data_IF_340012467469
#
_entry.id   IF_340012467469
#
_cell.length_a   1.000
_cell.length_b   1.000
_cell.length_c   1.000
_cell.angle_alpha   90.00
_cell.angle_beta   90.00
_cell.angle_gamma   90.00
#
_symmetry.space_group_name_H-M   'P 1'
#
loop_
_entity.id
_entity.type
_entity.pdbx_description
1 polymer ?
#
# COMPACT_ATOMS: atom_id res chain seq x y z
N UNK A 1 23.54 -2.98 5.27
CA UNK A 1 22.85 -2.16 3.85
C UNK A 1 21.36 -2.39 3.93
N UNK A 2 20.69 -0.95 3.94
CA UNK A 2 19.27 -1.17 3.40
C UNK A 2 18.83 -0.75 1.32
N UNK A 3 18.15 -2.13 1.16
CA UNK A 3 17.27 -1.64 0.05
C UNK A 3 16.21 -0.97 -0.07
N UNK A 4 16.13 -0.23 -0.84
CA UNK A 4 14.71 0.55 -0.83
C UNK A 4 14.71 0.52 -3.06
N UNK A 5 13.19 -0.13 -2.73
CA UNK A 5 12.63 -0.06 -3.64
C UNK A 5 11.38 1.09 -3.79
N UNK A 6 10.79 1.05 -5.23
CA UNK A 6 9.91 2.22 -4.88
C UNK A 6 9.31 1.63 -6.31
N UNK A 7 7.73 2.35 -6.41
CA UNK A 7 6.42 1.53 -7.31
C UNK A 7 5.94 3.49 -7.30
N UNK A 8 5.59 3.38 -8.50
CA UNK A 8 4.90 5.11 -8.72
C UNK A 8 3.79 4.71 -9.39
N UNK A 9 2.47 5.28 -8.35
CA UNK A 9 1.31 4.51 -8.85
C UNK A 9 0.74 5.70 -9.95
N UNK A 10 -0.44 4.65 -10.98
CA UNK A 10 -1.03 5.88 -12.12
C UNK A 10 -2.54 5.06 -12.01
N UNK A 11 -3.15 6.21 -12.45
CA UNK A 11 -4.60 5.61 -12.84
C UNK A 11 -5.15 4.31 -13.47
N UNK A 12 -4.06 3.81 -13.77
CA UNK A 12 -4.12 2.31 -14.33
C UNK A 12 -3.46 1.10 -12.99
N UNK A 13 -3.01 1.20 -12.28
CA UNK A 13 -2.81 0.98 -10.60
C UNK A 13 -3.84 0.35 -10.36
N UNK A 14 -3.89 -1.11 -9.47
CA UNK A 14 -4.62 -1.92 -8.58
C UNK A 14 -4.27 -2.67 -7.41
N UNK A 15 -4.67 -2.67 -6.53
CA UNK A 15 -4.19 -3.63 -5.54
C UNK A 15 -5.08 -5.04 -6.08
N UNK A 16 -4.12 -5.79 -5.25
CA UNK A 16 -4.63 -7.32 -5.30
C UNK A 16 -4.15 -8.16 -3.73
N UNK A 17 -5.23 -9.11 -2.95
CA UNK A 17 -4.28 -9.98 -2.55
C UNK A 17 -4.33 -11.27 -2.74
N UNK A 18 -3.35 -11.92 -2.99
CA UNK A 18 -3.19 -13.43 -3.65
C UNK A 18 -3.13 -14.21 -2.95
N UNK A 19 -4.13 -15.33 -2.39
CA UNK A 19 -4.30 -16.50 -1.34
C UNK A 19 -4.57 -17.66 -2.02
N UNK A 20 -3.27 -18.68 -1.39
CA UNK A 20 -2.91 -19.81 -1.76
C UNK A 20 -3.39 -21.07 -0.69
N UNK A 21 -4.46 -20.68 -0.16
CA UNK A 21 -5.01 -21.62 1.05
C UNK A 21 -4.11 -21.63 1.88
N UNK A 22 -3.86 -23.15 2.35
CA UNK A 22 -3.15 -23.27 3.30
C UNK A 22 -1.45 -23.87 3.36
N UNK A 23 -1.23 -23.66 1.66
CA UNK A 23 -0.12 -23.69 0.99
C UNK A 23 1.20 -22.77 1.20
N UNK A 24 0.91 -21.36 0.95
CA UNK A 24 1.79 -20.47 1.39
C UNK A 24 1.28 -19.62 1.47
N UNK A 25 1.76 -18.53 2.42
CA UNK A 25 0.98 -17.23 3.09
C UNK A 25 0.80 -16.40 1.82
N UNK A 26 -0.68 -15.52 2.43
CA UNK A 26 -0.95 -14.50 1.23
C UNK A 26 0.41 -13.44 0.46
N UNK A 27 0.35 -13.41 -0.43
CA UNK A 27 0.64 -12.30 -1.19
C UNK A 27 0.06 -10.47 -1.77
N UNK A 28 0.46 -9.81 -1.16
CA UNK A 28 -0.32 -8.06 -1.46
C UNK A 28 0.66 -7.57 -2.79
N UNK A 29 -0.05 -7.42 -3.71
CA UNK A 29 0.89 -6.84 -4.66
C UNK A 29 0.33 -5.26 -5.57
N UNK A 30 0.49 -4.09 -5.70
CA UNK A 30 0.25 -3.14 -6.34
C UNK A 30 0.55 -3.59 -8.04
N UNK A 31 -0.16 -3.86 -8.65
CA UNK A 31 -0.03 -4.09 -9.93
C UNK A 31 -0.27 -2.94 -11.15
N UNK A 32 0.78 -3.14 -12.42
CA UNK A 32 0.25 -1.77 -13.64
C UNK A 32 0.34 -2.76 -14.69
N UNK A 33 0.45 -2.24 -15.98
CA UNK A 33 0.81 -2.77 -17.28
C UNK A 33 1.86 -3.39 -17.67
N UNK A 34 3.05 -2.70 -16.80
CA UNK A 34 4.44 -2.87 -17.16
C UNK A 34 5.29 -3.39 -15.47
N UNK A 35 4.01 -3.71 -14.60
CA UNK A 35 5.31 -4.43 -13.72
C UNK A 35 4.17 -4.64 -12.48
N UNK A 36 4.89 -5.06 -10.91
CA UNK A 36 3.64 -5.62 -9.81
C UNK A 36 5.12 -4.64 -8.69
N UNK A 37 4.58 -4.36 -7.73
CA UNK A 37 5.59 -4.34 -6.44
C UNK A 37 4.64 -5.68 -5.42
N UNK A 38 5.56 -6.37 -5.09
CA UNK A 38 4.70 -7.63 -4.08
C UNK A 38 5.09 -7.42 -3.03
N UNK A 39 4.42 -7.59 -1.89
CA UNK A 39 4.66 -7.17 -0.26
C UNK A 39 4.66 -8.55 0.43
N UNK A 40 5.43 -9.30 0.63
CA UNK A 40 5.71 -10.68 1.83
C UNK A 40 5.97 -10.67 2.63
N UNK A 41 5.96 -11.01 3.91
CA UNK A 41 7.13 -12.43 4.84
C UNK A 41 7.85 -13.41 4.01
N UNK A 42 9.06 -13.37 4.38
CA UNK A 42 9.76 -14.93 3.80
C UNK A 42 9.07 -16.01 3.87
N UNK A 43 8.51 -16.85 3.59
CA UNK A 43 7.58 -18.64 4.10
C UNK A 43 8.19 -19.62 5.28
N UNK A 44 9.28 -18.78 5.74
CA UNK A 44 10.65 -19.47 6.09
C UNK A 44 10.26 -18.86 7.75
N UNK A 45 9.67 -17.87 8.05
CA UNK A 45 9.27 -16.89 9.27
C UNK A 45 8.16 -17.29 9.87
N UNK A 46 8.24 -17.75 10.85
CA UNK A 46 7.00 -18.06 12.36
C UNK A 46 5.74 -17.02 12.02
N UNK A 47 4.55 -18.17 12.26
CA UNK A 47 3.02 -17.43 11.92
C UNK A 47 2.85 -15.81 12.59
N UNK A 48 3.85 -16.23 13.81
CA UNK A 48 3.44 -14.65 14.58
C UNK A 48 3.55 -13.21 13.94
N UNK A 49 5.06 -13.50 13.09
CA UNK A 49 5.87 -12.32 12.40
C UNK A 49 4.79 -12.26 10.99
N UNK A 50 3.99 -13.26 10.24
CA UNK A 50 3.34 -12.69 9.24
C UNK A 50 1.92 -12.38 9.72
N UNK A 51 1.84 -12.43 10.92
CA UNK A 51 0.35 -11.84 11.71
C UNK A 51 0.82 -10.64 11.77
N UNK A 52 1.67 -10.27 12.70
CA UNK A 52 2.27 -8.76 12.91
C UNK A 52 2.83 -8.02 11.86
N UNK A 53 3.41 -8.12 10.65
CA UNK A 53 3.78 -7.51 9.68
C UNK A 53 2.27 -7.48 9.13
N UNK A 54 1.38 -7.94 8.92
CA UNK A 54 0.19 -7.61 8.11
C UNK A 54 -0.87 -6.87 8.78
N UNK A 55 -0.80 -6.58 10.59
CA UNK A 55 -1.32 -5.26 11.36
C UNK A 55 -0.69 -4.48 10.98
N UNK A 56 0.58 -4.49 11.35
CA UNK A 56 1.39 -3.02 10.95
C UNK A 56 1.34 -2.02 9.42
N UNK A 57 1.30 -3.61 8.43
CA UNK A 57 0.83 -2.79 6.72
C UNK A 57 -0.45 -2.21 7.11
N UNK A 58 -1.55 -2.74 7.79
CA UNK A 58 -2.54 -2.36 7.53
C UNK A 58 -2.89 -1.29 8.49
N UNK A 59 -2.38 -0.98 9.57
CA UNK A 59 -2.45 0.48 10.42
C UNK A 59 -1.67 1.17 9.51
N UNK A 60 0.08 0.98 8.85
CA UNK A 60 0.27 2.38 8.05
C UNK A 60 -0.25 3.00 6.64
N UNK A 61 -0.90 1.47 6.49
CA UNK A 61 -2.23 1.93 4.82
C UNK A 61 -2.74 3.04 5.37
N UNK A 62 -3.77 2.80 6.45
CA UNK A 62 -4.54 3.38 7.03
C UNK A 62 -4.48 4.71 7.28
N UNK A 63 -3.24 4.94 8.00
CA UNK A 63 -2.71 6.11 7.78
C UNK A 63 -2.50 7.05 7.01
N UNK A 64 -1.78 6.42 6.22
CA UNK A 64 -1.57 6.77 4.87
C UNK A 64 -2.88 7.47 4.18
N UNK A 65 -3.75 6.57 3.93
CA UNK A 65 -5.01 7.82 3.61
C UNK A 65 -5.61 8.45 4.36
N UNK A 66 -5.64 8.41 5.44
CA UNK A 66 -6.07 9.46 6.32
C UNK A 66 -4.84 10.44 5.97
N UNK A 67 -3.89 10.63 5.85
CA UNK A 67 -2.83 11.86 5.70
C UNK A 67 -3.28 12.18 3.79
N UNK A 68 -2.93 11.45 3.17
CA UNK A 68 -3.57 11.66 1.97
C UNK A 68 -4.73 12.38 1.84
N UNK A 69 -5.97 12.33 2.46
CA UNK A 69 -7.31 13.15 2.69
C UNK A 69 -6.84 14.83 3.73
N UNK A 70 -5.89 14.57 4.21
CA UNK A 70 -6.06 15.57 5.13
C UNK A 70 -5.39 16.75 4.09
N UNK A 71 -4.25 15.94 3.34
CA UNK A 71 -3.19 17.00 1.98
C UNK A 71 -4.42 18.09 1.23
N UNK A 72 -5.50 16.79 0.47
CA UNK A 72 -5.95 16.94 -0.53
C UNK A 72 -7.07 17.72 0.12
N UNK A 73 -7.36 18.03 1.47
CA UNK A 73 -8.45 18.97 1.57
C UNK A 73 -7.76 20.54 1.92
N UNK A 74 -6.17 20.37 2.33
CA UNK A 74 -5.42 21.71 2.53
C UNK A 74 -5.64 21.91 0.93
N UNK A 75 -5.25 21.49 -0.16
CA UNK A 75 -5.27 21.90 -1.13
C UNK A 75 -6.12 22.55 -1.94
N UNK A 76 -7.26 21.88 -2.06
CA UNK A 76 -8.79 22.09 -1.71
C UNK A 76 -9.17 23.95 -1.20
N UNK A 77 -8.32 24.22 0.31
CA UNK A 77 -8.99 25.20 1.24
C UNK A 77 -8.27 26.49 0.62
N UNK A 78 -7.31 26.36 -0.22
CA UNK A 78 -6.23 27.82 -0.89
C UNK A 78 -6.23 27.59 -1.72
N UNK A 79 -7.68 27.00 -2.03
CA UNK A 79 -8.32 27.85 -3.71
C UNK A 79 -8.78 29.56 -3.38
N UNK A 80 -8.37 30.61 -3.90
CA UNK A 80 -9.13 31.47 -3.55
C UNK A 80 -10.04 31.40 -4.15
N UNK A 81 -11.64 32.33 -3.88
CA UNK A 81 -12.89 32.27 -4.80
C UNK A 81 -12.44 33.32 -5.66
N UNK A 82 -12.56 32.27 -6.53
CA UNK A 82 -12.54 32.93 -8.22
C UNK A 82 -14.28 34.07 -8.36
N UNK A 83 -13.38 35.40 -8.00
CA UNK A 83 -14.77 35.98 -7.98
C UNK A 83 -14.75 36.32 -9.23
N UNK A 84 -16.16 36.45 -10.10
CA UNK A 84 -17.12 36.20 -11.21
C UNK A 84 -18.49 36.21 -10.78
#
# INVERSE_FOLDING_TARGET
MSQSASFIATAATWVACWTYGTKSPPILSLNESGGNLSVHVFTDEPLDVHRTFAKDLADAATAYAMAVEEWAAAQSADTPPTGG
#
